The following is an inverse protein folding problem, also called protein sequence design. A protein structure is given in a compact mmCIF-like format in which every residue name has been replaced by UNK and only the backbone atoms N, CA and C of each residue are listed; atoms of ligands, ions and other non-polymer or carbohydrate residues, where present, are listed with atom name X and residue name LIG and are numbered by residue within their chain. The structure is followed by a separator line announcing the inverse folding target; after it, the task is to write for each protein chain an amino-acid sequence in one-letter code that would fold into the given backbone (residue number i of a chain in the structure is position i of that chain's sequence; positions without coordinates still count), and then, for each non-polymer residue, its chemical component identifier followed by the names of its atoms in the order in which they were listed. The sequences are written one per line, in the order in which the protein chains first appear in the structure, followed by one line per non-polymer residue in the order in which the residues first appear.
data_IF_024944103137
#
_entry.id   IF_024944103137
#
_cell.length_a   1.000
_cell.length_b   1.000
_cell.length_c   1.000
_cell.angle_alpha   90.00
_cell.angle_beta   90.00
_cell.angle_gamma   90.00
#
_symmetry.space_group_name_H-M   'P 1'
#
loop_
_entity.id
_entity.type
_entity.pdbx_description
1 polymer ?
#
# COMPACT_ATOMS: atom_id res chain seq x y z
N UNK A 1 -13.91 -8.79 16.45
CA UNK A 1 -12.99 -8.63 15.49
C UNK A 1 -11.78 -9.57 16.41
N UNK A 2 -11.57 -8.46 17.14
CA UNK A 2 -9.91 -9.17 18.26
C UNK A 2 -9.97 -10.65 18.20
N UNK A 3 -11.03 -11.63 18.22
CA UNK A 3 -10.93 -12.34 18.97
C UNK A 3 -10.74 -13.43 17.83
N UNK A 4 -11.06 -13.06 16.64
CA UNK A 4 -10.64 -14.03 15.32
C UNK A 4 -8.81 -13.49 14.99
N UNK A 5 -8.73 -12.11 15.07
CA UNK A 5 -7.28 -12.14 14.97
C UNK A 5 -6.15 -13.06 15.98
N UNK A 6 -6.64 -12.87 16.93
CA UNK A 6 -5.84 -13.90 18.22
C UNK A 6 -6.26 -14.99 18.11
N UNK A 7 -7.28 -15.79 17.88
CA UNK A 7 -7.28 -16.72 17.45
C UNK A 7 -6.44 -17.69 15.99
N UNK A 8 -6.09 -16.51 15.40
CA UNK A 8 -5.05 -17.33 13.79
C UNK A 8 -3.55 -17.08 14.77
N UNK A 9 -3.18 -16.15 15.04
CA UNK A 9 -1.77 -15.12 16.06
C UNK A 9 -1.50 -16.84 16.49
N UNK A 10 -2.35 -17.54 17.42
CA UNK A 10 -1.96 -18.09 18.62
C UNK A 10 -1.33 -19.70 17.74
N UNK A 11 -1.68 -19.70 16.91
CA UNK A 11 -1.23 -20.99 15.92
C UNK A 11 0.25 -20.71 15.30
N UNK A 12 0.78 -19.68 15.47
CA UNK A 12 2.07 -19.43 14.82
C UNK A 12 3.30 -18.71 16.36
N UNK A 13 2.69 -18.59 17.24
CA UNK A 13 3.06 -18.97 18.49
C UNK A 13 3.40 -20.34 19.62
N UNK A 14 4.88 -20.44 19.96
CA UNK A 14 4.89 -21.52 20.89
C UNK A 14 4.12 -21.42 22.28
N UNK A 15 4.03 -22.03 23.17
CA UNK A 15 3.36 -22.12 24.10
C UNK A 15 3.70 -21.22 24.92
N UNK A 16 5.11 -20.60 25.03
CA UNK A 16 5.26 -19.64 25.96
C UNK A 16 5.06 -18.24 25.18
N UNK A 17 5.06 -18.06 23.84
CA UNK A 17 4.63 -16.70 22.79
C UNK A 17 3.39 -16.59 23.71
N UNK A 18 2.22 -17.86 23.61
CA UNK A 18 1.33 -17.93 23.68
C UNK A 18 0.47 -17.45 25.50
N UNK A 19 1.56 -17.43 26.36
CA UNK A 19 1.30 -17.63 27.70
C UNK A 19 1.59 -15.80 27.61
N UNK A 20 2.57 -15.23 27.60
CA UNK A 20 3.26 -13.93 27.30
C UNK A 20 1.91 -13.77 26.50
N UNK A 21 1.81 -14.00 25.84
CA UNK A 21 0.63 -13.00 24.53
C UNK A 21 -0.64 -12.48 25.92
N UNK A 22 -0.96 -13.98 26.38
CA UNK A 22 -2.24 -13.39 27.62
C UNK A 22 -1.49 -12.54 28.80
N UNK A 23 -0.78 -12.74 29.38
CA UNK A 23 0.08 -11.72 30.59
C UNK A 23 0.22 -10.30 29.60
N UNK A 24 0.57 -10.13 28.12
CA UNK A 24 0.99 -8.74 28.06
C UNK A 24 -0.77 -8.11 27.53
N UNK A 25 -1.28 -8.70 27.28
CA UNK A 25 -3.16 -8.59 26.99
C UNK A 25 -3.24 -8.31 28.18
N UNK A 26 -3.35 -8.91 28.98
CA UNK A 26 -3.93 -8.71 30.82
C UNK A 26 -3.64 -7.28 31.34
N UNK A 27 -2.02 -7.28 31.65
CA UNK A 27 -1.28 -6.24 31.68
C UNK A 27 -2.18 -4.62 31.37
N UNK A 28 -2.40 -5.02 30.39
CA UNK A 28 -3.55 -3.57 29.83
C UNK A 28 -4.55 -3.29 30.92
N UNK A 29 -4.51 -2.40 31.76
CA UNK A 29 -5.71 -2.41 32.49
C UNK A 29 -6.46 -0.76 32.37
N UNK A 30 -7.19 -0.16 32.74
CA UNK A 30 -7.89 0.99 32.70
C UNK A 30 -6.99 2.07 33.97
N UNK A 31 -6.08 1.35 34.80
CA UNK A 31 -5.13 2.41 35.88
C UNK A 31 -3.89 2.13 35.60
N UNK A 32 -3.68 1.15 34.71
CA UNK A 32 -2.28 1.08 34.15
C UNK A 32 -2.15 2.02 32.35
N UNK A 33 -2.81 2.71 31.86
CA UNK A 33 -2.62 2.77 30.46
C UNK A 33 -1.45 3.32 29.83
N UNK A 34 0.09 3.66 29.96
CA UNK A 34 0.95 3.82 29.96
C UNK A 34 1.78 1.97 29.54
N UNK A 35 0.98 1.03 29.97
CA UNK A 35 1.16 -0.37 29.78
C UNK A 35 1.30 -0.46 28.50
N UNK A 36 0.23 0.05 27.61
CA UNK A 36 0.28 -0.21 26.01
C UNK A 36 1.67 0.29 25.28
N UNK A 37 2.00 1.43 25.82
CA UNK A 37 3.27 1.90 25.30
C UNK A 37 4.73 0.63 25.13
N UNK A 38 4.70 0.30 26.66
CA UNK A 38 5.68 -0.62 27.26
C UNK A 38 5.55 -1.82 26.80
N UNK A 39 4.41 -2.44 26.24
CA UNK A 39 4.23 -3.86 25.67
C UNK A 39 4.34 -4.17 24.44
N UNK A 40 4.09 -2.96 23.86
CA UNK A 40 3.84 -2.95 22.11
C UNK A 40 5.65 -2.37 21.85
N UNK A 41 6.44 -1.78 22.57
CA UNK A 41 7.90 -1.94 21.91
C UNK A 41 8.72 -3.21 22.62
N UNK A 42 8.37 -3.71 23.90
CA UNK A 42 8.76 -4.94 23.99
C UNK A 42 8.40 -5.99 23.61
N UNK A 43 6.91 -5.86 21.72
CA UNK A 43 7.19 -7.31 21.61
C UNK A 43 8.18 -7.58 20.60
N UNK A 44 8.80 -6.64 20.32
CA UNK A 44 9.90 -6.98 19.62
C UNK A 44 11.07 -7.92 20.27
N UNK A 45 11.19 -7.73 21.21
CA UNK A 45 12.03 -8.82 22.42
C UNK A 45 11.17 -10.16 22.42
N UNK A 46 10.07 -10.21 22.13
CA UNK A 46 9.63 -10.97 23.40
C UNK A 46 8.71 -11.92 21.84
N UNK A 47 8.34 -11.67 20.73
CA UNK A 47 7.58 -12.37 19.94
C UNK A 47 8.43 -12.41 18.52
N UNK A 48 8.01 -13.50 18.15
CA UNK A 48 9.05 -14.04 16.50
C UNK A 48 9.13 -12.51 15.26
N UNK A 49 9.33 -12.62 14.28
CA UNK A 49 9.98 -11.59 13.41
C UNK A 49 9.64 -13.01 12.16
N UNK A 50 9.58 -13.55 11.86
CA UNK A 50 9.17 -14.52 11.26
C UNK A 50 7.82 -14.38 10.48
N UNK A 51 7.76 -14.50 9.10
CA UNK A 51 6.48 -14.03 8.40
C UNK A 51 5.73 -15.89 8.75
N UNK A 52 3.87 -15.84 8.74
CA UNK A 52 3.62 -16.71 9.00
C UNK A 52 3.71 -17.49 7.35
N UNK A 53 3.90 -18.94 7.53
CA UNK A 53 3.76 -19.42 6.31
C UNK A 53 2.20 -19.04 5.32
N UNK A 54 2.24 -19.44 4.22
CA UNK A 54 1.06 -19.45 3.31
C UNK A 54 0.52 -20.62 4.18
N UNK A 55 -0.43 -20.13 4.87
CA UNK A 55 -1.82 -21.39 5.29
C UNK A 55 -2.62 -20.62 4.19
N UNK A 56 -3.96 -21.87 4.47
CA UNK A 56 -5.41 -21.55 3.59
C UNK A 56 -5.67 -19.83 4.51
N UNK A 57 -4.77 -19.05 3.97
CA UNK A 57 -4.82 -17.58 4.97
C UNK A 57 -5.98 -16.82 4.76
N UNK A 58 -6.79 -16.86 3.91
CA UNK A 58 -8.09 -16.49 3.83
C UNK A 58 -8.79 -16.41 4.88
N UNK A 59 -8.76 -17.27 5.81
CA UNK A 59 -9.87 -17.28 6.94
C UNK A 59 -9.78 -16.07 8.16
N UNK A 60 -8.03 -15.31 7.74
CA UNK A 60 -8.10 -14.56 9.09
C UNK A 60 -8.16 -12.68 8.41
N UNK A 61 -7.93 -12.59 7.39
CA UNK A 61 -7.41 -12.09 6.49
C UNK A 61 -6.36 -10.71 6.89
N UNK A 62 -5.94 -11.50 7.09
CA UNK A 62 -4.17 -11.05 7.56
C UNK A 62 -3.52 -11.39 6.37
N UNK A 63 -3.00 -9.87 5.57
CA UNK A 63 -2.02 -10.02 4.28
C UNK A 63 -0.59 -10.93 4.23
N UNK A 64 -0.47 -11.79 3.86
CA UNK A 64 0.72 -12.47 3.82
C UNK A 64 2.36 -12.06 3.91
N UNK A 65 1.93 -10.87 3.68
CA UNK A 65 2.81 -9.99 3.62
C UNK A 65 3.92 -9.29 5.75
N UNK A 66 3.00 -9.51 6.94
CA UNK A 66 2.76 -9.34 7.58
C UNK A 66 3.78 -10.74 8.72
N UNK A 67 4.46 -10.14 9.45
CA UNK A 67 4.99 -10.83 10.64
C UNK A 67 4.33 -11.16 11.09
N UNK A 68 5.07 -12.40 12.42
CA UNK A 68 4.40 -12.27 13.52
C UNK A 68 4.74 -11.40 14.49
N UNK A 69 5.41 -10.87 14.59
CA UNK A 69 5.72 -9.36 15.38
C UNK A 69 4.32 -8.23 14.81
N UNK A 70 4.50 -8.21 13.69
CA UNK A 70 2.85 -7.09 12.94
C UNK A 70 1.58 -7.48 13.47
N UNK A 71 1.85 -8.96 13.20
CA UNK A 71 0.01 -9.29 14.12
C UNK A 71 -0.01 -9.56 15.79
N UNK A 72 0.80 -9.38 16.40
CA UNK A 72 0.87 -9.08 17.81
C UNK A 72 0.87 -7.85 17.86
N UNK A 73 1.13 -6.61 17.16
CA UNK A 73 1.54 -5.57 17.86
C UNK A 73 -0.27 -5.09 17.17
N UNK A 74 -1.21 -5.49 15.83
CA UNK A 74 -2.14 -5.11 16.02
C UNK A 74 -3.44 -5.84 16.39
N UNK A 75 -2.62 -7.26 17.77
CA UNK A 75 -3.61 -7.51 18.40
C UNK A 75 -3.70 -6.66 20.15
N UNK A 76 -2.15 -6.25 19.72
CA UNK A 76 -2.10 -5.22 21.29
C UNK A 76 -3.23 -3.87 21.14
N UNK A 77 -3.08 -3.58 19.95
CA UNK A 77 -3.47 -2.37 19.97
C UNK A 77 -5.36 -2.29 19.52
N UNK A 78 -5.77 -3.69 19.08
CA UNK A 78 -6.86 -3.91 18.91
C UNK A 78 -7.45 -4.17 20.63
N UNK A 79 -6.79 -4.45 21.08
CA UNK A 79 -7.04 -4.45 22.42
C UNK A 79 -7.12 -3.39 23.24
N UNK A 80 -5.72 -2.96 23.17
CA UNK A 80 -5.78 -1.69 23.67
C UNK A 80 -7.11 -0.53 23.44
N UNK A 81 -7.92 -0.49 22.63
CA UNK A 81 -9.06 0.25 21.96
C UNK A 81 -9.95 -0.38 22.73
N UNK A 82 -10.63 -1.59 23.49
CA UNK A 82 -11.62 -1.97 23.71
C UNK A 82 -10.73 -1.93 25.28
N UNK A 83 -10.04 -1.66 26.04
CA UNK A 83 -9.71 -1.80 27.29
C UNK A 83 -9.76 0.05 27.82
N UNK A 84 -9.20 1.11 26.96
CA UNK A 84 -9.18 2.46 27.45
C UNK A 84 -9.69 3.24 26.61
N UNK A 85 -10.93 2.70 25.65
CA UNK A 85 -11.63 3.81 24.89
C UNK A 85 -11.29 5.10 24.61
N UNK A 86 -12.39 5.98 25.03
CA UNK A 86 -11.75 7.20 24.87
C UNK A 86 -10.08 8.13 24.88
N UNK A 87 -9.47 7.24 26.39
CA UNK A 87 -7.90 7.25 26.06
C UNK A 87 -7.53 6.50 25.28
N UNK A 88 -7.44 5.97 24.29
CA UNK A 88 -6.73 4.81 23.22
C UNK A 88 -6.16 5.69 22.52
N UNK A 89 -6.96 6.98 21.91
CA UNK A 89 -6.16 7.77 21.09
C UNK A 89 -5.08 9.28 21.25
N UNK A 90 -5.44 9.40 22.34
CA UNK A 90 -4.16 10.18 23.21
C UNK A 90 -3.20 9.63 23.26
N UNK A 91 -3.72 7.83 23.79
CA UNK A 91 -1.73 6.91 24.13
C UNK A 91 -1.46 6.29 22.71
N UNK A 92 -2.75 6.38 21.47
CA UNK A 92 -1.58 5.74 20.63
C UNK A 92 -0.56 6.82 19.91
N UNK A 93 -1.28 8.30 19.76
CA UNK A 93 -0.59 9.73 19.94
C UNK A 93 0.92 9.66 20.69
N UNK A 94 0.64 9.42 22.26
CA UNK A 94 2.25 9.26 23.07
C UNK A 94 2.72 8.53 22.51
N UNK A 95 2.55 6.90 21.90
CA UNK A 95 3.33 6.15 21.03
C UNK A 95 3.52 6.62 19.85
N UNK A 96 3.13 6.91 19.04
CA UNK A 96 3.46 7.19 17.86
C UNK A 96 4.98 8.44 17.80
N UNK A 97 4.91 9.23 18.47
CA UNK A 97 5.98 10.21 19.41
C UNK A 97 7.11 9.65 19.08
N UNK A 98 7.36 8.40 19.79
CA UNK A 98 8.62 7.78 19.49
C UNK A 98 8.82 6.47 19.20
N UNK A 99 7.56 6.67 17.69
CA UNK A 99 7.48 5.05 17.50
C UNK A 99 9.22 4.66 16.37
N UNK A 100 9.67 3.58 16.26
CA UNK A 100 10.14 3.47 15.19
C UNK A 100 9.52 2.79 13.92
N UNK A 101 10.00 2.71 12.43
CA UNK A 101 9.53 2.53 11.41
C UNK A 101 8.64 1.02 11.51
N UNK A 102 9.26 -0.01 12.39
CA UNK A 102 8.23 -1.35 12.25
C UNK A 102 7.01 -1.22 13.29
N UNK A 103 6.84 -0.34 14.15
CA UNK A 103 5.91 0.16 15.26
C UNK A 103 4.77 0.76 14.31
N UNK A 104 5.54 2.42 13.40
CA UNK A 104 4.30 2.58 12.58
C UNK A 104 3.94 2.34 11.40
N UNK A 105 4.77 1.21 10.81
CA UNK A 105 3.86 -0.14 10.11
C UNK A 105 2.85 -0.92 10.75
N UNK A 106 2.72 -1.10 12.16
CA UNK A 106 2.05 -2.28 13.04
C UNK A 106 0.82 -1.04 13.52
N UNK A 107 1.15 0.13 13.23
CA UNK A 107 0.01 1.02 13.54
C UNK A 107 -1.16 1.20 12.07
N UNK A 108 -0.04 1.46 11.21
CA UNK A 108 -1.18 1.32 9.30
C UNK A 108 -1.49 0.21 9.11
N UNK A 109 -1.00 -1.07 9.50
CA UNK A 109 -1.73 -2.43 9.65
C UNK A 109 -3.24 -2.26 10.69
N UNK A 110 -3.16 -1.57 12.00
CA UNK A 110 -4.49 -1.74 12.37
C UNK A 110 -5.58 -0.78 12.08
N UNK A 111 -5.15 0.32 10.74
CA UNK A 111 -6.02 0.99 10.73
C UNK A 111 -7.81 0.77 10.54
N UNK A 112 -7.23 0.13 9.39
CA UNK A 112 -8.60 -0.66 8.76
C UNK A 112 -9.32 -1.45 9.93
N UNK A 113 -9.20 -1.90 11.15
CA UNK A 113 -9.66 -2.61 12.14
C UNK A 113 -10.03 -1.88 13.49
N UNK A 114 -9.32 -0.23 13.54
CA UNK A 114 -10.01 0.39 14.71
C UNK A 114 -11.30 1.34 14.28
N UNK A 115 -12.09 1.51 15.19
CA UNK A 115 -12.60 2.23 15.08
C UNK A 115 -12.45 3.80 14.81
N UNK A 116 -13.08 3.88 13.31
CA UNK A 116 -12.63 5.26 13.06
C UNK A 116 -13.21 6.49 13.70
N UNK A 117 -12.01 7.50 13.45
CA UNK A 117 -11.74 8.36 14.09
C UNK A 117 -11.05 9.63 13.19
N UNK A 118 -11.19 11.30 13.36
CA UNK A 118 -10.57 12.15 13.01
C UNK A 118 -8.85 11.78 13.37
N UNK A 119 -8.46 11.73 14.18
CA UNK A 119 -7.79 11.42 14.94
C UNK A 119 -6.87 10.03 13.81
N UNK A 120 -7.41 8.99 13.65
CA UNK A 120 -7.07 8.10 12.74
C UNK A 120 -6.69 7.97 11.02
N UNK A 121 -7.54 9.35 11.03
CA UNK A 121 -7.30 9.81 9.72
C UNK A 121 -6.26 10.65 9.45
N UNK A 122 -5.25 11.23 10.22
CA UNK A 122 -4.47 12.29 10.41
C UNK A 122 -3.32 11.58 10.21
N UNK A 123 -3.43 10.29 11.25
CA UNK A 123 -2.38 9.15 11.64
C UNK A 123 -1.97 8.44 10.18
N UNK A 124 -3.50 8.21 9.62
CA UNK A 124 -2.87 7.87 8.24
C UNK A 124 -2.31 8.97 6.87
N UNK A 125 -2.51 9.75 7.01
CA UNK A 125 -2.08 10.93 6.72
C UNK A 125 -0.67 11.43 6.38
N UNK A 126 -0.45 11.19 7.99
CA UNK A 126 1.11 11.24 8.24
C UNK A 126 2.02 10.10 7.68
N UNK A 127 1.45 9.33 7.56
CA UNK A 127 1.96 7.35 7.05
C UNK A 127 2.42 7.56 5.67
N UNK A 128 0.86 8.37 4.90
CA UNK A 128 1.36 8.49 3.43
C UNK A 128 2.06 9.52 2.93
N UNK A 129 2.72 10.21 3.69
CA UNK A 129 3.65 11.68 3.70
C UNK A 129 4.80 11.82 3.72
N UNK A 130 5.16 9.93 4.63
CA UNK A 130 6.55 9.89 4.84
C UNK A 130 7.45 9.50 3.41
N UNK A 131 9.09 9.75 3.66
CA UNK A 131 10.04 9.16 2.62
C UNK A 131 10.31 7.71 3.05
N UNK A 132 9.65 7.28 4.23
CA UNK A 132 10.42 5.99 4.83
C UNK A 132 9.51 4.94 4.28
N UNK A 133 9.59 4.56 3.17
CA UNK A 133 8.98 3.30 2.24
C UNK A 133 7.99 2.28 3.13
N UNK A 134 8.99 1.56 3.89
CA UNK A 134 8.11 0.56 4.62
C UNK A 134 7.13 0.99 5.57
N UNK A 135 7.24 2.24 6.20
CA UNK A 135 5.90 2.81 6.28
C UNK A 135 5.00 3.63 5.96
N UNK A 136 5.42 4.02 4.59
CA UNK A 136 4.65 4.30 3.68
C UNK A 136 3.73 3.05 2.99
N UNK A 137 4.27 2.09 2.23
CA UNK A 137 4.08 0.53 2.36
C UNK A 137 2.99 -0.30 2.99
N UNK A 138 3.16 0.17 4.40
CA UNK A 138 2.60 -0.93 5.29
C UNK A 138 1.16 -0.30 5.50
N UNK A 139 0.93 1.12 4.88
CA UNK A 139 -0.77 1.24 4.39
C UNK A 139 -1.34 1.80 3.11
N UNK A 140 0.00 2.15 2.20
CA UNK A 140 -0.52 2.21 0.58
C UNK A 140 -0.73 0.65 0.25
N UNK A 141 -0.27 -0.77 0.79
CA UNK A 141 -0.08 -1.71 0.12
C UNK A 141 -0.87 -2.44 1.15
N UNK A 142 -1.95 -3.45 0.32
CA UNK A 142 -2.44 -4.82 0.83
C UNK A 142 -3.75 -4.29 1.75
N UNK A 143 -3.98 -2.99 2.03
CA UNK A 143 -4.57 -2.19 3.29
C UNK A 143 -5.59 -1.92 2.77
N UNK A 144 -7.34 -2.50 3.15
CA UNK A 144 -7.82 -1.68 2.41
C UNK A 144 -8.67 -0.71 2.96
N UNK A 145 -8.10 0.01 4.04
CA UNK A 145 -7.99 1.54 4.36
C UNK A 145 -7.87 2.16 2.96
N UNK A 146 -7.15 2.19 2.13
CA UNK A 146 -6.61 3.52 1.31
C UNK A 146 -7.96 3.22 -0.01
N UNK A 147 -8.65 2.26 -0.12
CA UNK A 147 -9.69 2.00 -1.33
C UNK A 147 -11.01 2.63 -1.09
N UNK A 148 -11.20 2.73 0.78
CA UNK A 148 -12.91 3.33 1.81
C UNK A 148 -12.32 4.59 2.22
N UNK A 149 -11.09 4.29 2.86
CA UNK A 149 -10.87 5.63 3.72
C UNK A 149 -10.25 6.61 2.87
N UNK A 150 -9.82 7.10 2.48
CA UNK A 150 -8.73 8.41 2.01
C UNK A 150 -10.06 8.97 0.76
N UNK A 151 -10.49 10.46 0.80
CA UNK A 151 -10.55 11.34 -0.32
C UNK A 151 -9.69 10.56 -1.15
N UNK A 152 -10.50 11.37 -2.61
CA UNK A 152 -10.35 11.22 -3.86
C UNK A 152 -8.83 11.87 -3.96
N UNK A 153 -8.82 13.31 -3.83
CA UNK A 153 -7.29 13.96 -3.46
C UNK A 153 -6.12 12.81 -2.76
N UNK A 154 -6.51 12.93 -1.31
CA UNK A 154 -5.75 11.64 -0.65
C UNK A 154 -5.39 10.40 -1.48
N UNK A 155 -6.05 9.87 -2.17
CA UNK A 155 -5.28 8.65 -3.06
C UNK A 155 -4.74 9.25 -3.83
N UNK A 156 -5.02 10.15 -5.06
CA UNK A 156 -4.48 10.65 -5.81
C UNK A 156 -2.94 11.29 -5.61
N UNK A 157 -2.67 11.62 -4.25
CA UNK A 157 -1.57 12.24 -4.06
C UNK A 157 -1.08 10.70 -3.50
N UNK A 158 -1.18 9.66 -2.73
CA UNK A 158 -0.66 8.51 -2.36
C UNK A 158 -0.25 7.65 -3.38
N UNK A 159 -0.57 7.82 -4.75
CA UNK A 159 -0.29 7.45 -5.75
C UNK A 159 0.84 7.78 -6.22
N UNK A 160 0.94 9.11 -6.46
CA UNK A 160 1.68 10.10 -7.29
C UNK A 160 3.15 9.93 -6.17
N UNK A 161 3.37 9.92 -4.76
CA UNK A 161 4.28 9.33 -4.05
C UNK A 161 4.43 8.47 -3.34
N UNK A 162 4.10 7.28 -3.99
CA UNK A 162 4.69 5.97 -3.75
C UNK A 162 5.48 5.98 -5.52
N UNK A 163 4.91 6.63 -6.46
CA UNK A 163 6.37 6.81 -7.64
C UNK A 163 6.98 7.45 -7.50
N UNK A 164 7.08 8.50 -6.77
CA UNK A 164 8.17 9.62 -6.07
C UNK A 164 9.33 8.76 -5.03
N UNK A 165 8.91 7.52 -4.62
CA UNK A 165 9.65 7.13 -3.57
C UNK A 165 9.90 5.62 -3.97
N UNK A 166 9.55 5.70 -5.91
CA UNK A 166 10.34 4.19 -6.38
C UNK A 166 9.59 2.74 -5.84
N UNK A 167 8.02 3.02 -4.83
CA UNK A 167 7.50 1.94 -4.98
C UNK A 167 6.63 1.73 -5.25
N UNK A 168 5.41 0.58 -5.27
CA UNK A 168 4.93 -0.01 -6.51
C UNK A 168 3.52 0.35 -6.58
N UNK A 169 2.87 0.42 -7.57
CA UNK A 169 1.35 0.30 -7.39
C UNK A 169 0.04 -0.92 -7.16
N UNK A 170 0.95 -1.87 -7.39
CA UNK A 170 0.06 -3.02 -7.52
C UNK A 170 -0.41 -3.61 -6.36
N UNK A 171 0.03 -3.20 -5.66
CA UNK A 171 -0.41 -3.72 -4.17
C UNK A 171 -1.56 -2.58 -3.68
N UNK A 172 -1.55 -1.26 -4.35
CA UNK A 172 -2.40 -0.90 -3.75
C UNK A 172 -3.99 -0.98 -4.16
N UNK A 173 -5.17 -1.13 -3.65
CA UNK A 173 -6.12 -1.67 -3.21
C UNK A 173 -7.14 -0.51 -4.08
N UNK A 174 -8.05 -0.72 -4.77
CA UNK A 174 -8.63 0.13 -5.23
C UNK A 174 -8.01 0.97 -7.02
N UNK A 175 -7.15 0.90 -7.31
CA UNK A 175 -5.79 1.82 -8.04
C UNK A 175 -6.56 1.95 -9.65
N UNK A 176 -7.28 0.40 -10.06
CA UNK A 176 -8.16 1.18 -11.24
C UNK A 176 -9.52 1.45 -11.00
N UNK A 177 -10.06 1.46 -9.93
CA UNK A 177 -11.64 1.31 -9.65
C UNK A 177 -11.14 2.65 -9.37
N UNK A 178 -10.60 3.88 -8.81
CA UNK A 178 -10.06 4.63 -8.10
C UNK A 178 -9.39 5.74 -9.26
N UNK A 179 -8.90 5.15 -10.29
CA UNK A 179 -7.99 5.97 -11.59
C UNK A 179 -9.50 7.32 -11.88
N UNK A 180 -8.95 8.51 -12.33
CA UNK A 180 -9.64 9.75 -12.29
C UNK A 180 -9.12 10.51 -13.34
N UNK A 181 -9.54 11.31 -13.47
CA UNK A 181 -8.81 12.79 -14.64
C UNK A 181 -7.94 13.38 -14.11
N UNK A 182 -8.21 13.77 -12.41
CA UNK A 182 -7.40 14.68 -12.00
C UNK A 182 -5.97 13.89 -11.89
N UNK A 183 -6.15 12.33 -11.17
CA UNK A 183 -5.16 11.47 -11.10
C UNK A 183 -3.82 11.18 -12.73
N UNK A 184 -4.79 11.07 -13.79
CA UNK A 184 -4.17 11.54 -14.47
C UNK A 184 -3.37 12.18 -15.62
N UNK A 185 -4.20 13.67 -15.06
CA UNK A 185 -3.10 15.23 -15.14
C UNK A 185 -2.25 14.81 -14.31
N UNK A 186 -2.55 14.40 -13.02
CA UNK A 186 -0.85 14.72 -11.94
C UNK A 186 -0.06 13.85 -12.76
N UNK A 187 -0.40 12.04 -13.17
CA UNK A 187 0.70 11.49 -13.52
C UNK A 187 1.61 11.92 -14.76
N UNK A 188 0.64 12.70 -15.54
CA UNK A 188 1.22 12.58 -17.20
C UNK A 188 2.60 13.99 -16.70
N UNK A 189 2.17 15.21 -15.83
CA UNK A 189 2.70 16.07 -15.37
C UNK A 189 3.85 15.73 -14.66
N UNK A 190 3.96 14.53 -13.72
CA UNK A 190 5.18 13.91 -13.27
C UNK A 190 5.97 12.84 -14.25
N UNK A 191 5.31 12.52 -15.21
CA UNK A 191 6.11 11.75 -16.20
C UNK A 191 7.27 12.92 -16.88
N UNK A 192 6.34 14.28 -17.09
CA UNK A 192 6.81 15.44 -18.26
C UNK A 192 8.39 15.78 -17.34
N UNK A 193 8.03 16.07 -16.20
CA UNK A 193 9.07 16.17 -14.88
C UNK A 193 10.11 15.44 -15.00
N UNK A 194 9.97 14.07 -15.05
CA UNK A 194 10.98 12.96 -15.58
C UNK A 194 11.52 12.66 -16.11
N UNK A 195 11.18 12.87 -17.18
CA UNK A 195 11.50 12.44 -18.53
C UNK A 195 12.24 14.02 -18.85
N UNK A 196 11.94 15.12 -18.65
CA UNK A 196 12.71 16.59 -18.95
C UNK A 196 14.45 16.31 -17.85
N UNK A 197 14.28 15.80 -16.72
CA UNK A 197 15.01 15.05 -15.96
C UNK A 197 16.25 13.99 -16.49
N UNK A 198 15.46 13.48 -17.75
CA UNK A 198 16.00 12.40 -18.22
C UNK A 198 16.37 11.11 -17.24
N UNK A 199 15.15 10.90 -16.32
CA UNK A 199 14.88 9.75 -15.55
C UNK A 199 13.90 9.06 -16.17
N UNK A 200 13.54 7.64 -15.68
CA UNK A 200 13.30 6.30 -15.70
C UNK A 200 11.50 6.92 -15.42
N UNK A 201 10.61 6.70 -15.88
CA UNK A 201 9.28 6.29 -15.39
C UNK A 201 8.75 4.91 -15.18
N UNK A 202 8.25 4.56 -13.61
CA UNK A 202 7.78 3.68 -13.82
C UNK A 202 6.48 2.61 -14.78
N UNK A 203 6.42 1.91 -15.26
CA UNK A 203 5.83 1.60 -16.18
C UNK A 203 3.97 1.37 -15.45
N UNK A 204 4.03 0.76 -14.01
CA UNK A 204 2.58 0.97 -13.48
C UNK A 204 2.06 2.23 -13.74
N UNK A 205 2.42 3.39 -13.97
CA UNK A 205 2.21 4.80 -13.89
C UNK A 205 1.15 4.89 -15.01
N UNK A 206 1.66 4.31 -16.32
CA UNK A 206 0.32 3.70 -17.29
C UNK A 206 -0.78 3.07 -16.84
N UNK A 207 -0.82 2.10 -15.80
CA UNK A 207 -1.83 1.38 -15.46
C UNK A 207 -2.87 2.75 -14.63
N UNK A 208 -1.46 3.07 -13.61
CA UNK A 208 -2.60 3.89 -12.76
C UNK A 208 -3.62 5.81 -13.70
N UNK A 209 -3.35 5.79 -14.79
CA UNK A 209 -3.89 6.95 -15.67
C UNK A 209 -5.75 6.50 -15.98
N UNK A 210 -5.34 5.07 -16.37
CA UNK A 210 -6.47 4.57 -16.30
C UNK A 210 -7.37 4.69 -18.04
N UNK A 211 -8.25 4.84 -17.58
CA UNK A 211 -9.34 5.21 -18.77
C UNK A 211 -9.57 6.92 -18.64
N UNK A 212 -8.76 7.29 -18.35
CA UNK A 212 -8.75 9.21 -18.25
C UNK A 212 -7.64 9.83 -19.10
N UNK A 213 -7.11 8.84 -20.14
CA UNK A 213 -6.03 9.54 -21.02
C UNK A 213 -6.96 11.16 -22.22
N UNK A 214 -6.27 11.46 -22.49
CA UNK A 214 -6.89 13.02 -23.05
C UNK A 214 -6.16 13.62 -24.08
N UNK A 215 -6.82 13.71 -25.07
CA UNK A 215 -6.00 14.35 -26.55
C UNK A 215 -4.59 14.73 -26.42
N UNK A 216 -4.55 15.42 -25.79
CA UNK A 216 -3.51 16.60 -25.39
C UNK A 216 -2.38 15.83 -24.36
N UNK A 217 -1.92 14.63 -23.94
CA UNK A 217 -1.37 13.32 -23.59
C UNK A 217 -0.89 12.97 -24.78
N UNK A 218 -1.44 12.40 -25.73
CA UNK A 218 -1.10 11.21 -26.61
C UNK A 218 -0.02 11.34 -27.12
N UNK A 219 0.67 13.22 -27.53
CA UNK A 219 1.64 13.14 -28.26
C UNK A 219 3.35 12.91 -26.72
N UNK A 220 2.78 13.28 -25.30
CA UNK A 220 3.46 13.15 -24.42
C UNK A 220 4.02 11.35 -24.30
N UNK A 221 2.92 10.65 -24.93
CA UNK A 221 2.86 9.57 -24.38
C UNK A 221 3.46 8.77 -25.62
N UNK A 222 3.40 9.24 -26.70
CA UNK A 222 4.28 8.92 -28.09
C UNK A 222 5.61 9.42 -27.90
N UNK A 223 6.06 10.34 -27.84
CA UNK A 223 7.73 10.72 -27.14
C UNK A 223 8.17 9.76 -26.33
N UNK A 224 7.05 9.34 -25.33
CA UNK A 224 8.09 8.44 -24.08
C UNK A 224 8.07 7.00 -24.89
N UNK A 225 7.08 6.89 -25.54
CA UNK A 225 7.43 5.91 -26.14
C UNK A 225 8.41 5.35 -26.83
N UNK A 226 9.16 6.28 -27.73
CA UNK A 226 10.07 6.44 -28.76
C UNK A 226 11.27 6.50 -27.61
N UNK A 227 11.87 6.79 -26.51
CA UNK A 227 12.82 6.59 -26.25
C UNK A 227 12.76 5.16 -25.24
N UNK A 228 11.59 5.36 -24.68
CA UNK A 228 11.47 3.60 -23.76
C UNK A 228 11.46 2.43 -24.46
N UNK A 229 11.65 1.30 -23.53
CA UNK A 229 12.02 0.03 -23.79
C UNK A 229 10.85 -1.05 -23.09
N UNK A 230 11.09 -2.48 -23.43
CA UNK A 230 10.66 -3.59 -22.94
C UNK A 230 9.16 -3.51 -22.17
N UNK A 231 8.98 -3.46 -21.01
CA UNK A 231 7.57 -3.61 -20.52
C UNK A 231 7.09 -1.87 -20.45
N UNK A 232 7.92 -0.73 -20.63
CA UNK A 232 6.90 0.25 -20.56
C UNK A 232 6.59 0.38 -22.04
N UNK A 233 6.78 -0.17 -22.84
CA UNK A 233 6.19 0.10 -24.27
C UNK A 233 4.60 -0.90 -24.26
N UNK A 234 4.78 -1.81 -23.37
CA UNK A 234 4.26 -2.83 -23.04
C UNK A 234 2.56 -2.15 -22.44
N UNK A 235 3.08 -1.42 -21.36
CA UNK A 235 2.31 -0.81 -20.48
C UNK A 235 1.78 0.36 -21.02
N UNK A 236 2.05 1.11 -22.06
CA UNK A 236 1.69 2.14 -23.08
C UNK A 236 0.81 1.43 -23.82
N UNK A 237 1.06 0.35 -24.46
CA UNK A 237 -0.35 0.05 -25.49
C UNK A 237 -1.24 -0.30 -24.92
N UNK A 238 -1.23 -1.25 -23.62
CA UNK A 238 -2.30 -1.18 -22.56
C UNK A 238 -2.41 -0.24 -22.41
N UNK A 239 -2.50 1.48 -21.89
CA UNK A 239 -2.92 2.20 -21.68
C UNK A 239 -3.65 2.81 -22.83
N UNK A 240 -3.07 3.27 -24.23
CA UNK A 240 -3.63 3.11 -25.33
C UNK A 240 -4.85 2.48 -25.67
N UNK A 241 -4.82 1.05 -25.58
CA UNK A 241 -5.98 0.22 -25.58
C UNK A 241 -7.60 0.69 -24.63
N UNK A 242 -6.71 1.13 -23.67
CA UNK A 242 -8.24 1.16 -22.58
C UNK A 242 -8.96 2.54 -23.33
N UNK A 243 -8.22 3.27 -23.50
CA UNK A 243 -8.72 4.52 -24.29
C UNK A 243 -9.49 4.69 -25.27
N UNK A 244 -9.58 3.42 -25.90
CA UNK A 244 -10.32 3.67 -27.58
C UNK A 244 -11.24 4.33 -28.07
N UNK A 245 -11.61 4.60 -26.40
CA UNK A 245 -13.03 6.13 -27.03
C UNK A 245 -12.39 7.27 -27.32
N UNK A 246 -10.94 7.37 -27.39
CA UNK A 246 -10.17 8.71 -27.77
C UNK A 246 -10.22 8.36 -29.81
N UNK A 247 -10.79 8.92 -30.45
CA UNK A 247 -10.36 8.61 -31.74
C UNK A 247 -8.83 8.33 -32.52
N UNK A 248 -7.94 9.13 -31.92
CA UNK A 248 -6.21 8.81 -32.46
C UNK A 248 -6.01 7.79 -31.49
N UNK A 249 -6.45 7.35 -30.43
CA UNK A 249 -5.70 5.94 -29.85
C UNK A 249 -5.31 4.71 -30.80
N UNK A 250 -6.44 4.56 -31.66
CA UNK A 250 -6.14 3.26 -33.01
C UNK A 250 -5.37 3.47 -33.83
N UNK A 251 -4.98 5.08 -33.91
CA UNK A 251 -3.97 5.34 -35.41
C UNK A 251 -2.59 5.10 -34.40
N UNK A 252 -2.73 5.33 -33.25
CA UNK A 252 -1.16 5.38 -32.38
C UNK A 252 -0.83 4.20 -32.45
N UNK A 253 -1.53 3.11 -31.84
CA UNK A 253 -1.32 1.59 -31.85
C UNK A 253 -0.85 1.59 -33.00
N UNK A 254 -1.82 1.55 -34.01
CA UNK A 254 -1.10 0.72 -35.48
C UNK A 254 0.97 1.38 -36.07
N UNK A 255 0.53 3.11 -35.34
CA UNK A 255 1.96 3.47 -35.86
C UNK A 255 3.21 2.80 -34.67
N UNK A 256 2.41 2.84 -33.30
CA UNK A 256 3.68 2.41 -32.49
C UNK A 256 4.38 1.02 -33.05
N UNK A 257 2.71 0.26 -32.88
CA UNK A 257 3.16 -1.06 -33.20
C UNK A 257 4.03 -1.91 -34.36
N UNK A 258 4.30 -0.36 -35.65
CA UNK A 258 5.23 -0.99 -36.46
C UNK A 258 6.44 -0.30 -36.28
N UNK A 259 6.55 0.06 -34.81
CA UNK A 259 8.12 0.79 -34.94
C UNK A 259 8.65 -0.50 -33.42
N UNK A 260 7.19 -1.22 -32.45
CA UNK A 260 7.85 -1.89 -31.60
C UNK A 260 6.42 -2.58 -31.33
N UNK A 261 6.17 -4.08 -31.69
CA UNK A 261 4.70 -4.60 -31.54
C UNK A 261 4.77 -4.84 -29.95
N UNK A 262 3.60 -5.09 -29.66
CA UNK A 262 2.63 -5.29 -28.26
C UNK A 262 2.82 -6.89 -28.12
N UNK A 263 3.53 -6.76 -26.97
CA UNK A 263 3.97 -8.89 -26.70
C UNK A 263 2.40 -8.82 -26.84
N UNK A 264 2.25 -10.51 -27.46
CA UNK A 264 0.87 -11.13 -27.56
C UNK A 264 0.70 -11.54 -26.50
N UNK A 265 -0.69 -11.26 -26.17
CA UNK A 265 -1.48 -11.70 -24.71
C UNK A 265 -1.12 -11.07 -23.73
N UNK A 266 -0.40 -9.79 -23.71
CA UNK A 266 -0.41 -9.18 -22.74
C UNK A 266 -1.45 -8.57 -21.62
N UNK A 267 -0.73 -8.22 -20.28
CA UNK A 267 -1.84 -8.18 -19.48
C UNK A 267 -1.37 -7.10 -18.38
N UNK A 268 -1.76 -6.41 -17.56
CA UNK A 268 -1.06 -5.61 -16.24
C UNK A 268 -0.28 -6.85 -15.30
N UNK A 269 -1.37 -8.14 -15.02
CA UNK A 269 -0.84 -8.90 -14.13
C UNK A 269 0.36 -9.80 -14.44
N UNK A 270 0.34 -9.66 -16.28
CA UNK A 270 1.82 -10.51 -16.58
C UNK A 270 3.02 -9.36 -16.75
N UNK A 271 2.82 -8.32 -16.92
CA UNK A 271 3.51 -7.14 -16.44
C UNK A 271 4.29 -7.18 -14.85
N UNK A 272 2.87 -7.34 -14.21
CA UNK A 272 3.88 -7.53 -12.74
C UNK A 272 4.80 -8.85 -12.48
N UNK A 273 4.34 -10.03 -13.07
CA UNK A 273 4.87 -11.45 -13.26
C UNK A 273 6.31 -11.17 -13.51
N UNK A 274 6.37 -10.40 -14.87
CA UNK A 274 7.69 -10.21 -15.48
C UNK A 274 8.57 -9.45 -15.02
N UNK A 275 8.10 -8.47 -13.90
CA UNK A 275 8.86 -7.22 -13.42
C UNK A 275 9.42 -8.16 -12.08
N UNK A 276 8.83 -8.71 -11.34
CA UNK A 276 9.45 -9.56 -10.71
C UNK A 276 10.44 -10.61 -10.51
N UNK A 277 9.81 -11.61 -11.62
CA UNK A 277 10.72 -12.54 -11.96
C UNK A 277 12.11 -11.86 -12.08
N UNK A 278 12.61 -10.79 -12.70
CA UNK A 278 14.25 -10.26 -13.02
C UNK A 278 14.26 -9.54 -11.86
N UNK A 279 13.87 -9.84 -10.56
CA UNK A 279 14.51 -9.42 -9.06
C UNK A 279 14.41 -10.54 -8.49
N UNK A 280 14.25 -11.46 -8.59
CA UNK A 280 14.68 -12.73 -8.03
C UNK A 280 16.20 -13.10 -8.48
#
# INVERSE_FOLDING_TARGET
MISKFKAGLVKFLNAQGQTQLESDLASMTPEKPAQLIRVFALASRRYPKSRPAPTDADQFAVPGHWRVLDWVRVVLLLHAEQVFGGEFIPLLQKLLVSADAEERSAVNYSLPYLKGSEALHDIATESLRTNIKPVFESLAHFNPYTKTGLSGHAFNQMVLKALFIESELWPIQGLDERANPNLARMLIDYMRERMAAKRVVHYELFRAIGGHLEESHLETIRNYFLITHGHTRDAIHLLLRRNLHLPPCSTYIDQLSAIAPMTPGISWDMLKEQYHAKRD
#
